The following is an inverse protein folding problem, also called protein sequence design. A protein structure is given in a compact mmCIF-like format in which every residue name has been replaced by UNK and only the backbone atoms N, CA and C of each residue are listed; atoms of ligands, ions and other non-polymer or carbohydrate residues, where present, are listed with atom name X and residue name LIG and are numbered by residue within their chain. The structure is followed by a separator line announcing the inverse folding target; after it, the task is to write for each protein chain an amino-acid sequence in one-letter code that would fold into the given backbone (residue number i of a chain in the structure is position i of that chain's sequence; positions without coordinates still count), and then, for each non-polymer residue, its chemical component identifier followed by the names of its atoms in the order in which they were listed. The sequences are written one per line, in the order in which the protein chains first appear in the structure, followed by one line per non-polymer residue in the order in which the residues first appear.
data_IF_583010937751
#
_entry.id   IF_583010937751
#
_cell.length_a   1.000
_cell.length_b   1.000
_cell.length_c   1.000
_cell.angle_alpha   90.00
_cell.angle_beta   90.00
_cell.angle_gamma   90.00
#
_symmetry.space_group_name_H-M   'P 1'
#
loop_
_entity.id
_entity.type
_entity.pdbx_description
1 polymer ?
#
# COMPACT_ATOMS: atom_id res chain seq x y z
N UNK A 1 -13.26 15.85 30.04
CA UNK A 1 -12.50 15.13 30.03
C UNK A 1 -13.40 14.18 27.94
N UNK A 2 -14.07 14.87 27.35
CA UNK A 2 -14.61 14.50 26.23
C UNK A 2 -13.48 15.31 24.92
N UNK A 3 -12.89 16.40 25.36
CA UNK A 3 -12.49 17.15 24.30
C UNK A 3 -10.78 16.37 24.55
N UNK A 4 -10.20 15.63 25.35
CA UNK A 4 -9.18 14.86 25.50
C UNK A 4 -8.99 14.08 24.82
N UNK A 5 -10.34 12.73 24.58
CA UNK A 5 -10.71 11.30 23.81
C UNK A 5 -10.65 11.40 22.19
N UNK A 6 -11.42 12.87 21.97
CA UNK A 6 -11.51 13.55 20.83
C UNK A 6 -10.30 13.82 20.13
N UNK A 7 -9.34 14.20 20.78
CA UNK A 7 -7.47 14.57 20.39
C UNK A 7 -7.24 13.15 19.91
N UNK A 8 -7.19 12.20 21.16
CA UNK A 8 -6.57 10.73 21.19
C UNK A 8 -7.34 9.75 19.70
N UNK A 9 -8.76 10.32 19.31
CA UNK A 9 -9.19 9.31 18.58
C UNK A 9 -9.06 9.60 17.55
N UNK A 10 -8.80 11.18 16.78
CA UNK A 10 -8.60 11.74 15.68
C UNK A 10 -6.80 11.76 15.57
N UNK A 11 -5.79 11.30 16.70
CA UNK A 11 -4.73 11.00 16.68
C UNK A 11 -4.71 10.02 15.99
N UNK A 12 -5.61 8.53 16.72
CA UNK A 12 -5.36 7.51 16.22
C UNK A 12 -6.01 6.82 14.80
N UNK A 13 -6.75 8.17 14.02
CA UNK A 13 -7.26 7.65 12.98
C UNK A 13 -6.11 8.39 11.60
N UNK A 14 -5.34 9.30 12.51
CA UNK A 14 -4.08 10.10 11.73
C UNK A 14 -2.86 9.10 11.60
N UNK A 15 -2.83 8.55 12.36
CA UNK A 15 -1.56 7.28 12.25
C UNK A 15 -2.02 6.18 11.31
N UNK A 16 -3.64 5.69 11.91
CA UNK A 16 -4.01 4.60 10.49
C UNK A 16 -3.78 4.70 9.58
N UNK A 17 -4.48 6.01 9.40
CA UNK A 17 -4.27 6.46 7.98
C UNK A 17 -2.67 6.73 7.13
N UNK A 18 -2.00 7.15 8.20
CA UNK A 18 -0.50 7.27 7.54
C UNK A 18 -0.20 5.56 7.47
N UNK A 19 0.09 4.74 8.37
CA UNK A 19 -0.05 3.33 8.03
C UNK A 19 -0.64 2.86 7.11
N UNK A 20 -1.77 3.04 7.20
CA UNK A 20 -2.58 2.52 5.54
C UNK A 20 -1.66 2.81 4.42
N UNK A 21 -0.87 3.74 4.78
CA UNK A 21 -0.64 4.83 2.98
C UNK A 21 0.91 4.34 3.04
N UNK A 22 1.54 4.36 3.63
CA UNK A 22 2.98 3.40 4.07
C UNK A 22 2.84 1.90 3.80
N UNK A 23 1.82 1.15 4.14
CA UNK A 23 1.85 -0.34 3.31
C UNK A 23 0.96 -0.47 2.29
N UNK A 24 0.05 0.64 2.23
CA UNK A 24 -0.07 0.39 0.29
C UNK A 24 1.17 0.79 -0.35
N UNK A 25 1.84 1.58 -0.16
CA UNK A 25 2.92 1.70 -0.84
C UNK A 25 3.80 0.95 -0.87
N UNK A 26 3.77 0.35 0.18
CA UNK A 26 4.99 -1.02 0.38
C UNK A 26 3.83 -2.12 -0.62
N UNK A 27 2.86 -2.45 -0.64
CA UNK A 27 2.16 -3.34 -1.41
C UNK A 27 2.22 -3.18 -3.00
N UNK A 28 2.65 -1.74 -3.47
CA UNK A 28 2.31 -1.54 -4.60
C UNK A 28 1.07 -1.24 -5.39
N UNK A 29 0.12 -0.79 -4.08
CA UNK A 29 -1.48 -0.79 -4.49
C UNK A 29 -1.98 0.95 -4.18
N UNK A 30 -2.60 1.86 -4.95
CA UNK A 30 -3.35 2.65 -4.15
C UNK A 30 -4.14 2.40 -3.28
N UNK A 31 -3.71 2.97 -2.14
CA UNK A 31 -4.55 2.57 -1.00
C UNK A 31 -5.51 4.29 -0.89
N UNK A 32 -6.99 4.09 -0.97
CA UNK A 32 -7.71 5.21 -0.80
C UNK A 32 -7.71 6.31 -1.92
N UNK A 33 -6.40 7.04 -2.32
CA UNK A 33 -6.79 8.09 -2.79
C UNK A 33 -5.19 8.09 -3.91
N UNK A 34 -5.59 8.34 -5.08
CA UNK A 34 -4.77 8.12 -6.53
C UNK A 34 -5.11 9.66 -7.09
N UNK A 35 -4.14 9.92 -8.59
CA UNK A 35 -4.21 10.96 -9.12
C UNK A 35 -4.30 10.58 -10.67
N UNK A 36 -4.77 11.02 -11.64
CA UNK A 36 -4.55 10.69 -12.64
C UNK A 36 -3.52 12.24 -13.51
N UNK A 37 -2.59 11.52 -14.52
CA UNK A 37 -1.33 12.09 -14.66
C UNK A 37 -1.53 12.95 -16.12
N UNK A 38 -2.13 12.14 -16.99
CA UNK A 38 -2.94 12.24 -18.05
C UNK A 38 -4.32 13.02 -18.48
N UNK A 39 -4.78 13.47 -20.12
CA UNK A 39 -5.83 14.01 -20.34
C UNK A 39 -7.03 13.54 -20.28
N UNK A 40 -6.25 11.47 -20.46
CA UNK A 40 -7.48 10.86 -21.24
C UNK A 40 -8.32 10.46 -20.08
N UNK A 41 -8.14 10.85 -19.09
CA UNK A 41 -10.07 10.47 -18.04
C UNK A 41 -11.07 12.02 -18.20
N UNK A 42 -10.15 12.78 -18.80
CA UNK A 42 -11.26 14.34 -19.25
C UNK A 42 -12.44 13.97 -20.18
N UNK A 43 -13.40 14.24 -19.39
CA UNK A 43 -13.98 15.84 -18.82
C UNK A 43 -14.04 14.77 -16.85
N UNK A 44 -13.97 13.90 -16.88
CA UNK A 44 -14.78 12.77 -15.76
C UNK A 44 -13.68 13.22 -14.74
N UNK A 45 -12.18 13.13 -15.17
CA UNK A 45 -11.24 13.67 -13.96
C UNK A 45 -10.51 14.25 -15.17
N UNK A 46 -10.27 15.41 -14.35
CA UNK A 46 -9.09 16.18 -15.21
C UNK A 46 -7.80 16.21 -14.46
N UNK A 47 -6.49 15.90 -16.04
CA UNK A 47 -5.12 15.96 -15.40
C UNK A 47 -4.84 16.72 -13.94
N UNK A 48 -4.05 15.96 -13.21
CA UNK A 48 -3.91 16.91 -11.67
C UNK A 48 -4.59 16.39 -10.82
N UNK A 49 -6.17 15.93 -10.84
CA UNK A 49 -6.87 16.02 -10.09
C UNK A 49 -7.15 14.72 -9.03
N UNK A 50 -6.99 14.45 -7.87
CA UNK A 50 -7.33 13.03 -7.05
C UNK A 50 -8.65 12.52 -6.94
N UNK A 51 -8.80 11.36 -6.93
CA UNK A 51 -9.85 10.27 -6.78
C UNK A 51 -9.92 9.43 -5.93
N UNK A 52 -11.10 8.93 -5.49
CA UNK A 52 -10.85 8.01 -4.70
C UNK A 52 -10.69 6.65 -5.05
N UNK A 53 -10.01 5.70 -4.52
CA UNK A 53 -9.81 4.37 -4.92
C UNK A 53 -10.42 3.36 -3.79
N UNK A 54 -11.42 2.47 -3.97
CA UNK A 54 -11.57 1.14 -3.41
C UNK A 54 -10.26 -0.37 -3.46
N UNK A 55 -9.65 -0.58 -2.95
CA UNK A 55 -8.50 -1.60 -3.18
C UNK A 55 -9.46 -2.43 -4.03
N UNK A 56 -9.28 -3.08 -4.66
CA UNK A 56 -9.70 -4.35 -5.30
C UNK A 56 -10.29 -5.91 -4.78
N UNK A 57 -9.69 -5.44 -3.28
CA UNK A 57 -9.74 -6.62 -2.47
C UNK A 57 -11.23 -6.53 -1.71
N UNK A 58 -11.54 -5.18 -1.72
CA UNK A 58 -12.57 -4.18 -0.75
C UNK A 58 -13.64 -4.06 -1.85
N UNK A 59 -13.41 -3.66 -3.46
CA UNK A 59 -14.12 -3.87 -4.38
C UNK A 59 -15.19 -4.87 -4.46
N UNK A 60 -16.23 -4.58 -4.86
CA UNK A 60 -17.34 -5.67 -5.81
C UNK A 60 -16.46 -5.87 -6.73
N UNK A 61 -17.27 -6.89 -8.10
CA UNK A 61 -17.20 -7.57 -8.94
C UNK A 61 -17.17 -6.35 -10.13
N UNK A 62 -16.34 -6.08 -10.98
CA UNK A 62 -15.81 -4.97 -12.14
C UNK A 62 -17.16 -5.28 -13.23
N UNK A 63 -17.98 -3.85 -13.16
CA UNK A 63 -19.19 -4.14 -14.12
C UNK A 63 -18.75 -3.08 -15.22
N UNK A 64 -19.49 -2.98 -16.31
CA UNK A 64 -19.57 -2.28 -17.68
C UNK A 64 -20.16 -0.90 -16.51
N UNK A 65 -19.12 0.14 -16.74
CA UNK A 65 -19.25 1.46 -16.65
C UNK A 65 -18.18 1.79 -15.56
N UNK A 66 -17.42 0.95 -14.42
CA UNK A 66 -16.62 0.79 -13.62
C UNK A 66 -15.65 1.65 -14.07
N UNK A 67 -14.36 2.54 -13.30
CA UNK A 67 -13.39 3.29 -13.96
C UNK A 67 -12.56 2.34 -12.74
N UNK A 68 -11.98 1.50 -13.24
CA UNK A 68 -10.68 0.90 -12.64
C UNK A 68 -9.60 1.46 -12.57
N UNK A 69 -8.77 1.23 -12.12
CA UNK A 69 -7.11 1.13 -12.09
C UNK A 69 -6.55 -0.13 -12.61
N UNK A 70 -5.72 -0.32 -12.82
CA UNK A 70 -5.10 -1.53 -13.54
C UNK A 70 -3.70 -1.53 -14.07
N UNK A 71 -2.93 -2.61 -13.60
CA UNK A 71 -1.47 -2.67 -14.47
C UNK A 71 -1.86 -2.99 -15.89
N UNK A 72 -1.49 -2.28 -17.12
CA UNK A 72 -1.49 -1.98 -18.53
C UNK A 72 0.30 -2.53 -19.02
N UNK A 73 -0.03 -3.48 -20.01
CA UNK A 73 1.11 -4.25 -20.67
C UNK A 73 1.79 -3.47 -21.56
N UNK A 74 0.82 -2.82 -22.54
CA UNK A 74 1.61 -1.95 -23.82
C UNK A 74 1.25 -0.73 -23.87
N UNK A 75 0.44 -0.02 -22.48
CA UNK A 75 -0.10 1.26 -22.66
C UNK A 75 1.13 2.73 -22.20
N UNK A 76 1.23 3.55 -22.68
CA UNK A 76 2.66 4.48 -21.95
C UNK A 76 3.74 4.19 -23.00
N UNK A 77 3.35 3.97 -24.28
CA UNK A 77 4.72 3.58 -25.28
C UNK A 77 5.56 2.33 -25.39
N UNK A 78 4.09 1.16 -24.47
CA UNK A 78 5.04 -0.21 -24.69
C UNK A 78 5.46 -0.21 -23.13
N UNK A 79 5.60 0.85 -22.43
CA UNK A 79 6.02 0.18 -20.87
C UNK A 79 5.13 -0.04 -19.68
N UNK A 80 3.79 0.01 -20.43
CA UNK A 80 2.70 -0.68 -19.45
C UNK A 80 2.64 0.59 -18.39
N UNK A 81 2.44 -0.16 -17.06
CA UNK A 81 1.82 0.35 -15.66
C UNK A 81 0.81 0.55 -15.20
N UNK A 82 0.30 1.64 -14.19
CA UNK A 82 -0.86 1.72 -13.64
C UNK A 82 -1.56 2.90 -14.80
N UNK A 83 -2.76 2.59 -15.02
CA UNK A 83 -3.41 2.59 -15.83
C UNK A 83 -4.75 3.26 -15.44
N UNK A 84 -5.41 4.19 -15.78
CA UNK A 84 -7.23 4.65 -14.83
C UNK A 84 -7.92 4.55 -16.49
N UNK A 85 -8.79 4.06 -16.35
CA UNK A 85 -9.93 4.18 -17.71
C UNK A 85 -11.30 3.25 -17.54
N UNK A 86 -12.30 3.35 -18.37
CA UNK A 86 -13.72 3.41 -17.82
C UNK A 86 -13.62 1.55 -18.31
N UNK A 87 -14.30 0.99 -17.48
CA UNK A 87 -15.04 -0.55 -18.26
C UNK A 87 -15.42 -0.02 -19.20
N UNK A 88 -15.94 -0.51 -20.52
CA UNK A 88 -16.65 -0.13 -21.77
C UNK A 88 -17.52 -1.87 -22.49
N UNK A 89 -16.61 -2.97 -22.07
CA UNK A 89 -17.42 -3.87 -21.97
C UNK A 89 -16.60 -5.08 -21.49
N UNK A 90 -16.72 -6.60 -21.48
CA UNK A 90 -16.35 -7.57 -21.18
C UNK A 90 -16.16 -8.76 -22.58
N UNK A 91 -15.56 -9.45 -22.12
CA UNK A 91 -14.86 -10.59 -23.33
C UNK A 91 -14.89 -11.97 -22.25
N UNK A 92 -15.05 -13.12 -23.18
CA UNK A 92 -14.32 -13.91 -22.57
C UNK A 92 -12.79 -14.26 -21.99
N UNK A 93 -11.83 -13.19 -22.82
CA UNK A 93 -10.80 -12.81 -22.35
C UNK A 93 -10.59 -11.39 -21.35
N UNK A 94 -11.26 -11.09 -20.52
CA UNK A 94 -11.53 -10.25 -19.59
C UNK A 94 -11.87 -8.62 -20.11
N UNK A 95 -11.55 -7.67 -19.86
CA UNK A 95 -12.58 -5.89 -19.72
C UNK A 95 -11.86 -5.40 -20.47
N UNK A 96 -12.45 -4.76 -21.30
CA UNK A 96 -12.21 -3.51 -22.49
C UNK A 96 -12.21 -2.52 -21.94
N UNK A 97 -10.75 -1.58 -21.88
CA UNK A 97 -10.78 -0.33 -21.24
C UNK A 97 -11.32 0.80 -22.53
N UNK A 98 -11.57 1.85 -21.53
CA UNK A 98 -11.12 2.90 -22.65
C UNK A 98 -11.31 4.63 -21.88
N UNK A 99 -9.82 5.15 -21.80
CA UNK A 99 -9.50 6.38 -21.12
C UNK A 99 -11.18 7.31 -21.88
N UNK A 100 -11.72 7.77 -20.91
CA UNK A 100 -13.46 8.75 -21.35
C UNK A 100 -12.92 10.14 -22.17
N UNK A 101 -11.62 10.45 -22.71
CA UNK A 101 -11.15 11.09 -23.97
C UNK A 101 -10.47 10.68 -24.84
N UNK A 102 -10.66 9.34 -24.93
CA UNK A 102 -9.86 8.49 -25.90
C UNK A 102 -10.95 8.14 -27.21
N UNK A 103 -10.56 7.92 -28.58
CA UNK A 103 -11.45 7.92 -29.48
C UNK A 103 -12.07 6.13 -29.57
N UNK A 104 -10.80 5.80 -28.98
CA UNK A 104 -10.95 4.29 -29.22
C UNK A 104 -10.83 3.42 -27.76
N UNK A 105 -10.81 2.04 -28.30
CA UNK A 105 -10.50 1.42 -27.23
C UNK A 105 -8.87 1.40 -26.32
N UNK A 106 -8.20 0.47 -25.55
CA UNK A 106 -7.24 0.51 -25.44
C UNK A 106 -6.81 -0.69 -25.70
N UNK A 107 -7.73 -1.71 -26.23
CA UNK A 107 -7.48 -3.12 -26.87
C UNK A 107 -7.60 -2.76 -28.64
N UNK A 108 -7.79 -1.77 -28.90
CA UNK A 108 -7.34 -1.16 -30.34
C UNK A 108 -6.34 -0.80 -30.46
N UNK A 109 -5.77 -0.40 -29.71
CA UNK A 109 -4.12 0.09 -29.09
C UNK A 109 -3.60 -0.72 -29.32
N UNK A 110 -3.34 -2.04 -29.03
CA UNK A 110 -2.47 -2.98 -29.20
C UNK A 110 -2.31 -3.61 -27.70
N UNK A 111 -3.47 -2.99 -26.35
CA UNK A 111 -3.10 -3.43 -25.61
C UNK A 111 -4.35 -4.91 -25.00
N UNK A 112 -3.79 -5.83 -24.32
CA UNK A 112 -5.12 -7.17 -24.04
C UNK A 112 -5.63 -6.54 -23.03
N UNK A 113 -7.13 -7.93 -23.34
CA UNK A 113 -8.24 -7.65 -22.75
C UNK A 113 -7.73 -7.53 -21.51
N UNK A 114 -7.90 -6.92 -20.24
CA UNK A 114 -7.64 -6.35 -18.85
C UNK A 114 -7.88 -7.82 -18.55
N UNK A 115 -7.03 -8.32 -17.76
CA UNK A 115 -7.91 -9.34 -16.50
C UNK A 115 -8.01 -8.98 -15.14
N UNK A 116 -8.91 -9.12 -14.37
CA UNK A 116 -9.61 -9.20 -13.18
C UNK A 116 -8.11 -8.91 -12.15
N UNK A 117 -7.25 -9.67 -11.88
CA UNK A 117 -6.24 -10.05 -11.51
C UNK A 117 -5.07 -8.90 -12.09
N UNK A 118 -5.34 -8.22 -12.92
CA UNK A 118 -4.60 -6.43 -13.89
C UNK A 118 -5.18 -5.56 -12.31
N UNK A 119 -6.68 -5.90 -12.36
CA UNK A 119 -7.68 -4.64 -11.43
C UNK A 119 -6.88 -4.76 -10.34
N UNK A 120 -6.10 -3.80 -9.95
CA UNK A 120 -6.18 -3.05 -8.14
C UNK A 120 -6.45 -2.44 -7.69
N UNK A 121 -7.45 -1.64 -8.47
CA UNK A 121 -8.69 -0.69 -7.52
C UNK A 121 -9.70 -0.36 -8.53
N UNK A 122 -11.40 0.47 -8.15
CA UNK A 122 -11.81 0.54 -8.73
C UNK A 122 -12.43 1.94 -7.90
N UNK A 123 -12.53 3.26 -8.69
CA UNK A 123 -12.64 4.45 -8.48
C UNK A 123 -14.03 4.63 -7.64
N UNK A 124 -14.48 5.50 -6.64
CA UNK A 124 -15.32 5.09 -5.98
C UNK A 124 -16.37 6.06 -6.16
N UNK A 125 -17.67 5.80 -7.28
CA UNK A 125 -18.75 6.75 -8.06
C UNK A 125 -19.88 6.49 -6.83
N UNK A 126 -20.32 8.21 -6.82
CA UNK A 126 -21.35 8.44 -6.36
C UNK A 126 -22.43 9.80 -6.69
N UNK A 127 -23.39 9.06 -7.30
CA UNK A 127 -24.57 9.53 -8.41
C UNK A 127 -24.33 9.68 -9.59
N UNK A 128 -23.63 8.53 -10.38
CA UNK A 128 -23.38 8.67 -11.62
C UNK A 128 -21.74 8.95 -11.97
N UNK A 129 -20.90 9.46 -10.82
CA UNK A 129 -19.28 10.00 -11.26
C UNK A 129 -18.21 9.65 -10.00
N UNK A 130 -17.45 9.93 -10.46
CA UNK A 130 -16.08 9.40 -9.41
C UNK A 130 -16.14 10.62 -8.46
N UNK A 131 -15.71 9.81 -7.24
CA UNK A 131 -15.44 11.31 -5.89
C UNK A 131 -13.95 11.34 -6.30
N UNK A 132 -14.15 13.00 -7.05
CA UNK A 132 -12.80 13.79 -7.60
C UNK A 132 -12.40 14.90 -6.33
N UNK A 133 -11.02 14.89 -6.05
CA UNK A 133 -10.82 16.26 -5.52
C UNK A 133 -9.77 16.85 -6.44
N UNK A 134 -10.17 18.12 -6.67
CA UNK A 134 -9.46 18.77 -7.28
C UNK A 134 -8.13 19.43 -6.93
N UNK A 135 -7.11 19.23 -8.27
CA UNK A 135 -5.78 19.55 -7.55
C UNK A 135 -4.93 19.22 -7.03
N UNK A 136 -5.76 17.90 -6.62
CA UNK A 136 -5.05 17.01 -5.12
C UNK A 136 -3.67 16.64 -6.05
N UNK A 137 -3.31 16.05 -6.75
CA UNK A 137 -2.26 15.36 -7.73
C UNK A 137 -1.43 16.40 -8.15
N UNK A 138 -1.90 17.96 -8.10
CA UNK A 138 -0.56 18.79 -8.54
C UNK A 138 -0.34 18.94 -6.97
N UNK A 139 -1.24 19.32 -6.20
CA UNK A 139 -0.53 19.53 -4.97
C UNK A 139 0.48 18.69 -4.27
N UNK A 140 0.29 17.66 -4.34
CA UNK A 140 1.14 16.28 -3.97
C UNK A 140 2.68 16.27 -4.90
N UNK A 141 2.73 16.44 -5.92
CA UNK A 141 3.38 16.55 -6.97
C UNK A 141 4.40 18.09 -6.78
N UNK A 142 3.81 19.30 -6.75
CA UNK A 142 4.37 20.39 -6.04
C UNK A 142 4.92 20.03 -4.58
N UNK A 143 4.65 19.38 -4.15
CA UNK A 143 5.29 18.99 -2.45
C UNK A 143 6.61 18.22 -2.64
N UNK A 144 6.35 17.06 -3.46
CA UNK A 144 7.74 16.32 -4.10
C UNK A 144 8.70 17.18 -4.99
N UNK A 145 8.10 17.85 -5.98
CA UNK A 145 9.27 18.81 -6.19
C UNK A 145 9.75 19.39 -5.48
N UNK A 146 9.43 20.16 -4.93
CA UNK A 146 9.80 21.32 -3.54
C UNK A 146 10.78 20.49 -2.45
N UNK A 147 10.43 19.16 -1.88
CA UNK A 147 11.05 18.29 -1.44
C UNK A 147 12.61 17.95 -2.18
N UNK A 148 12.03 17.14 -3.20
CA UNK A 148 13.79 17.09 -4.10
C UNK A 148 14.31 18.19 -4.67
N UNK A 149 13.84 19.21 -4.76
CA UNK A 149 14.72 20.40 -4.95
C UNK A 149 15.70 20.60 -3.82
N UNK A 150 14.48 20.76 -2.20
CA UNK A 150 15.32 20.51 -1.41
C UNK A 150 16.42 19.64 -1.14
N UNK A 151 16.47 18.56 -1.54
CA UNK A 151 17.71 17.01 -1.29
C UNK A 151 18.17 17.42 -2.51
N UNK A 152 17.87 17.80 -3.65
CA UNK A 152 19.18 18.22 -4.60
C UNK A 152 20.11 19.59 -4.00
N UNK A 153 19.73 20.45 -3.58
CA UNK A 153 20.30 22.00 -2.84
C UNK A 153 20.73 21.22 -1.82
N UNK A 154 20.49 20.38 -0.67
CA UNK A 154 21.87 20.19 0.22
C UNK A 154 22.57 19.16 -0.02
N UNK A 155 22.51 18.12 -0.94
CA UNK A 155 23.25 17.29 -1.59
C UNK A 155 24.12 17.97 -2.18
N UNK A 156 24.36 18.77 -3.09
CA UNK A 156 25.01 20.04 -3.51
C UNK A 156 26.10 20.93 -2.51
N UNK A 157 25.20 21.35 -1.53
CA UNK A 157 26.16 22.23 -0.51
C UNK A 157 26.80 21.17 0.56
N UNK A 158 26.22 19.56 1.22
CA UNK A 158 27.26 18.83 1.88
C UNK A 158 28.24 17.46 0.92
N UNK A 159 28.09 17.92 -0.48
CA UNK A 159 28.46 16.83 -0.73
C UNK A 159 28.14 15.61 -0.60
N UNK A 160 26.74 15.18 0.16
CA UNK A 160 26.58 13.68 0.03
C UNK A 160 25.42 13.10 -0.92
N UNK A 161 26.16 12.27 -1.84
CA UNK A 161 25.37 11.31 -2.45
C UNK A 161 24.32 10.90 -2.11
N UNK A 162 24.80 10.49 -0.73
CA UNK A 162 23.35 9.65 0.09
C UNK A 162 22.04 10.25 -0.15
N UNK A 163 22.07 11.73 -0.14
CA UNK A 163 20.93 12.51 0.40
C UNK A 163 20.02 12.38 -1.02
N UNK A 164 19.79 11.84 -1.99
CA UNK A 164 19.20 11.68 -3.02
C UNK A 164 18.36 10.58 -3.21
N UNK A 165 16.95 10.86 -3.34
CA UNK A 165 16.28 9.45 -3.42
C UNK A 165 15.55 9.45 -2.85
N UNK A 166 14.68 8.57 -2.47
CA UNK A 166 13.55 8.04 -1.23
C UNK A 166 14.50 7.57 -0.01
N UNK A 167 15.20 6.95 -0.14
CA UNK A 167 16.39 6.48 0.90
C UNK A 167 16.99 8.16 1.64
N UNK A 168 17.46 9.07 0.79
CA UNK A 168 17.84 10.40 1.42
C UNK A 168 16.67 11.21 2.20
N UNK A 169 15.26 10.63 1.71
CA UNK A 169 14.18 11.80 2.38
C UNK A 169 14.35 11.41 3.93
N UNK A 170 14.18 10.02 4.11
CA UNK A 170 14.15 9.36 5.74
C UNK A 170 14.97 10.03 6.55
N UNK A 171 17.10 9.97 5.61
CA UNK A 171 17.92 10.46 6.13
C UNK A 171 17.73 12.51 6.40
N UNK A 172 16.77 12.93 5.84
CA UNK A 172 17.03 14.43 5.90
C UNK A 172 15.78 14.58 6.97
N UNK A 173 14.69 13.22 7.03
CA UNK A 173 13.65 13.49 7.88
C UNK A 173 14.06 13.33 9.40
N UNK A 174 15.07 12.45 9.72
CA UNK A 174 16.24 11.95 11.13
C UNK A 174 16.58 12.78 11.31
N UNK A 175 18.05 13.34 10.40
CA UNK A 175 18.51 14.87 10.62
C UNK A 175 17.78 16.12 11.11
N UNK A 176 16.43 16.27 10.06
CA UNK A 176 15.84 17.53 11.08
C UNK A 176 15.29 17.06 12.22
N UNK A 177 14.90 15.92 12.24
CA UNK A 177 14.10 15.36 13.65
C UNK A 177 15.68 15.39 15.16
N UNK A 178 16.37 14.96 14.14
CA UNK A 178 17.95 15.02 15.53
C UNK A 178 18.11 16.13 15.51
N UNK A 179 18.30 17.67 15.01
CA UNK A 179 18.57 18.67 14.60
C UNK A 179 17.33 19.33 15.95
N UNK A 180 16.38 18.86 15.24
CA UNK A 180 14.87 19.50 16.15
C UNK A 180 15.51 18.84 17.83
N UNK A 181 15.30 17.75 17.78
CA UNK A 181 15.76 17.09 19.56
C UNK A 181 16.84 17.35 20.39
N UNK A 182 18.44 17.73 19.37
CA UNK A 182 19.69 18.41 19.92
C UNK A 182 19.65 19.91 20.37
N UNK A 183 18.57 20.56 19.59
CA UNK A 183 18.02 22.00 19.96
C UNK A 183 17.43 22.26 21.38
N UNK A 184 16.18 20.93 21.38
CA UNK A 184 15.76 20.65 22.77
C UNK A 184 16.30 20.78 23.86
N UNK A 185 17.79 19.86 23.66
CA UNK A 185 18.38 19.38 24.93
C UNK A 185 19.55 20.60 24.88
N UNK A 186 19.91 20.86 24.40
CA UNK A 186 20.68 22.17 24.33
C UNK A 186 20.18 23.33 24.69
N UNK A 187 19.04 23.43 24.97
CA UNK A 187 18.00 24.97 25.22
C UNK A 187 17.58 24.52 26.46
N UNK A 188 17.87 22.93 27.06
CA UNK A 188 17.15 22.61 28.14
C UNK A 188 18.51 22.66 29.20
N UNK A 189 19.60 22.66 28.45
CA UNK A 189 21.04 22.70 29.76
C UNK A 189 21.62 24.45 29.93
N UNK A 190 21.27 25.30 29.05
CA UNK A 190 21.20 26.92 29.41
C UNK A 190 19.86 27.57 30.01
N UNK A 191 19.26 26.69 30.60
CA UNK A 191 17.66 27.12 31.10
C UNK A 191 17.37 26.76 32.68
N UNK A 192 18.81 26.99 33.46
CA UNK A 192 18.71 26.78 34.64
C UNK A 192 19.09 27.84 35.65
N UNK A 193 18.22 28.98 35.85
CA UNK A 193 18.32 30.19 36.40
C UNK A 193 17.62 31.27 36.55
N UNK A 194 16.64 30.94 37.88
CA UNK A 194 15.56 31.97 38.33
C UNK A 194 13.98 32.36 37.24
N UNK A 195 13.24 32.06 38.51
CA UNK A 195 12.73 32.98 38.93
C UNK A 195 11.56 32.40 39.38
N UNK A 196 10.64 32.50 40.23
CA UNK A 196 9.05 32.52 40.92
C UNK A 196 8.85 33.49 40.12
N UNK A 197 7.50 33.64 40.03
CA UNK A 197 6.36 34.49 40.10
C UNK A 197 4.65 34.34 39.17
N UNK A 198 4.27 33.76 40.30
CA UNK A 198 2.98 33.57 39.87
C UNK A 198 2.10 34.79 38.97
N UNK A 199 1.58 34.24 37.89
CA UNK A 199 0.12 35.04 37.47
C UNK A 199 -0.78 33.74 36.77
N UNK A 200 -1.75 34.01 37.28
CA UNK A 200 -3.29 33.34 36.41
C UNK A 200 -3.19 34.09 35.27
N UNK A 201 -3.67 33.19 34.29
CA UNK A 201 -3.88 33.82 32.98
C UNK A 201 -4.33 32.52 32.21
N UNK A 202 -5.59 32.28 32.66
CA UNK A 202 -6.34 31.41 31.54
C UNK A 202 -6.14 32.05 29.97
N UNK A 203 -5.72 31.10 29.19
CA UNK A 203 -5.49 31.44 27.59
C UNK A 203 -5.48 30.10 26.74
N UNK A 204 -7.09 29.68 26.55
CA UNK A 204 -7.29 29.11 25.68
C UNK A 204 -6.64 29.33 24.01
N UNK A 205 -5.80 28.65 23.92
CA UNK A 205 -5.04 28.49 22.39
C UNK A 205 -5.07 26.75 21.82
N UNK A 206 -5.96 26.32 20.76
CA UNK A 206 -6.08 24.64 20.78
C UNK A 206 -4.04 24.64 19.71
N UNK A 207 -3.45 23.72 20.12
CA UNK A 207 -2.71 23.38 19.32
C UNK A 207 -2.88 22.11 19.18
N UNK A 208 -3.00 21.83 17.92
CA UNK A 208 -2.99 20.50 17.12
C UNK A 208 -2.51 19.02 18.00
N UNK A 209 -1.18 19.99 18.72
CA UNK A 209 -0.58 18.56 19.16
C UNK A 209 -0.77 18.55 21.02
N UNK A 210 -1.29 16.98 21.27
CA UNK A 210 -1.12 17.12 22.90
C UNK A 210 -0.21 17.30 23.85
N UNK A 211 -0.27 18.10 24.26
CA UNK A 211 1.05 17.61 25.56
C UNK A 211 1.45 16.85 26.46
N UNK A 212 1.03 15.72 26.05
CA UNK A 212 1.25 14.20 26.32
C UNK A 212 0.86 12.90 25.81
N UNK A 213 2.28 12.64 25.37
CA UNK A 213 2.10 11.16 24.50
C UNK A 213 1.81 9.94 25.39
N UNK A 214 0.89 9.14 26.08
CA UNK A 214 0.54 7.88 26.69
C UNK A 214 1.68 7.18 26.49
N UNK A 215 2.45 6.50 27.36
CA UNK A 215 3.20 5.38 26.91
C UNK A 215 2.79 4.33 26.36
N UNK A 216 1.64 3.93 26.22
CA UNK A 216 0.85 2.91 25.76
C UNK A 216 0.68 2.99 24.40
N UNK A 217 1.15 4.68 23.67
CA UNK A 217 1.14 4.94 22.27
C UNK A 217 2.65 4.08 21.26
N UNK A 218 3.44 4.15 22.14
CA UNK A 218 4.90 4.14 21.82
C UNK A 218 4.69 2.42 21.76
N UNK A 219 4.29 1.19 22.56
CA UNK A 219 3.86 0.25 22.35
C UNK A 219 2.92 0.02 20.50
N UNK A 220 1.59 1.10 21.00
CA UNK A 220 1.03 0.72 19.71
C UNK A 220 1.79 0.97 18.22
N UNK A 221 2.63 1.69 18.04
CA UNK A 221 3.23 2.29 17.12
C UNK A 221 4.20 1.53 16.73
N UNK A 222 4.98 1.02 17.69
CA UNK A 222 6.14 -0.09 17.43
C UNK A 222 5.37 -1.22 16.87
N UNK A 223 3.78 -1.81 17.49
CA UNK A 223 3.09 -3.29 16.96
C UNK A 223 2.62 -2.93 15.59
N UNK A 224 1.81 -1.30 15.38
CA UNK A 224 2.18 -1.15 14.33
C UNK A 224 2.76 -1.32 12.88
N UNK A 225 4.26 -1.19 13.03
CA UNK A 225 5.58 -1.28 12.54
C UNK A 225 5.44 -2.64 11.90
N UNK A 226 5.70 -3.58 13.16
CA UNK A 226 5.86 -4.89 13.32
C UNK A 226 4.28 -5.38 12.45
N UNK A 227 3.51 -5.11 12.81
CA UNK A 227 2.09 -5.74 11.60
C UNK A 227 2.45 -5.46 10.68
N UNK A 228 2.89 -4.09 10.19
CA UNK A 228 2.91 -3.82 8.38
C UNK A 228 3.92 -4.24 7.93
N UNK A 229 5.12 -4.96 8.74
CA UNK A 229 5.84 -5.76 8.57
C UNK A 229 5.52 -7.22 7.80
N UNK A 230 4.78 -7.70 8.73
CA UNK A 230 4.29 -9.12 9.07
C UNK A 230 3.30 -8.92 7.52
N UNK A 231 2.38 -8.13 7.25
CA UNK A 231 1.24 -7.71 6.17
C UNK A 231 1.95 -7.63 4.81
N UNK A 232 2.77 -7.19 5.00
CA UNK A 232 3.92 -7.18 3.96
C UNK A 232 4.94 -8.39 3.39
N UNK A 233 5.28 -8.98 4.14
CA UNK A 233 5.24 -10.28 4.05
C UNK A 233 4.58 -11.73 3.73
N UNK A 234 3.42 -11.11 3.94
CA UNK A 234 2.40 -12.18 3.41
C UNK A 234 1.99 -11.85 2.29
N UNK A 235 1.84 -10.86 2.02
CA UNK A 235 1.01 -9.75 0.83
C UNK A 235 2.04 -9.51 -0.65
N UNK A 236 3.32 -9.52 0.14
CA UNK A 236 4.68 -9.39 -1.30
C UNK A 236 5.14 -10.27 -1.59
N UNK A 237 5.81 -11.08 -0.70
CA UNK A 237 6.15 -12.51 -1.40
C UNK A 237 4.83 -13.53 -2.02
N UNK A 238 3.47 -13.72 -1.84
CA UNK A 238 2.63 -13.93 -2.75
C UNK A 238 2.44 -12.99 -3.47
N UNK A 239 1.37 -14.01 -4.56
CA UNK A 239 1.20 -12.74 -5.84
C UNK A 239 0.42 -13.33 -6.81
N UNK A 240 0.23 -12.45 -7.60
CA UNK A 240 -0.01 -12.86 -9.20
C UNK A 240 0.99 -13.43 -10.12
N UNK A 241 1.34 -14.47 -10.79
CA UNK A 241 2.11 -14.92 -11.39
C UNK A 241 1.60 -14.96 -12.91
N UNK A 242 2.27 -14.44 -13.68
CA UNK A 242 2.10 -14.97 -15.17
C UNK A 242 2.89 -16.33 -16.08
N UNK A 243 1.93 -17.08 -16.36
CA UNK A 243 2.58 -17.77 -17.49
C UNK A 243 1.75 -17.52 -18.98
N UNK A 244 2.72 -17.26 -19.79
CA UNK A 244 2.70 -17.33 -21.26
C UNK A 244 2.74 -18.24 -21.88
N UNK A 245 1.05 -18.78 -22.29
CA UNK A 245 1.06 -19.83 -22.96
C UNK A 245 1.11 -19.57 -24.48
N UNK A 246 1.78 -20.47 -25.17
CA UNK A 246 1.65 -20.37 -26.89
C UNK A 246 0.76 -21.29 -26.70
N UNK A 247 -0.37 -21.44 -27.95
CA UNK A 247 -1.20 -22.46 -28.63
C UNK A 247 -0.57 -22.76 -29.84
N UNK A 248 -0.30 -24.05 -29.85
CA UNK A 248 0.28 -24.52 -30.91
C UNK A 248 -0.56 -25.66 -31.66
N UNK A 249 -0.14 -26.07 -33.08
CA UNK A 249 -0.95 -27.69 -33.76
C UNK A 249 0.01 -28.33 -33.23
N UNK A 250 1.38 -28.32 -33.15
CA UNK A 250 2.49 -29.39 -32.75
C UNK A 250 2.90 -28.88 -31.14
N UNK A 251 3.56 -30.79 -30.60
CA UNK A 251 3.58 -31.05 -29.35
C UNK A 251 4.52 -30.77 -29.01
N UNK A 252 4.61 -30.05 -27.75
CA UNK A 252 6.84 -29.45 -27.64
C UNK A 252 7.22 -29.74 -26.05
N UNK A 253 8.34 -30.18 -25.83
CA UNK A 253 9.13 -30.74 -24.35
C UNK A 253 8.65 -29.26 -23.47
N UNK A 254 8.32 -27.73 -24.39
CA UNK A 254 8.41 -26.50 -23.19
C UNK A 254 6.84 -26.88 -22.70
N UNK A 255 6.67 -26.87 -21.31
CA UNK A 255 5.07 -27.18 -20.62
C UNK A 255 4.20 -26.04 -20.36
N UNK A 256 5.17 -24.84 -21.39
CA UNK A 256 4.26 -23.37 -21.58
C UNK A 256 3.62 -23.70 -23.34
N UNK A 257 4.18 -24.63 -23.95
CA UNK A 257 3.59 -24.77 -25.36
C UNK A 257 2.58 -25.83 -25.26
N UNK A 258 1.42 -25.66 -25.70
CA UNK A 258 0.23 -26.30 -25.42
C UNK A 258 -0.48 -27.05 -26.74
N UNK A 259 -0.31 -27.89 -26.88
CA UNK A 259 -1.25 -28.00 -27.96
C UNK A 259 -2.57 -27.76 -28.07
N UNK A 260 -3.21 -27.44 -29.35
CA UNK A 260 -4.87 -26.38 -29.65
C UNK A 260 -6.04 -27.44 -28.74
N UNK A 261 -6.57 -27.09 -27.84
CA UNK A 261 -7.78 -27.55 -27.42
C UNK A 261 -6.88 -28.51 -25.61
N UNK A 262 -5.57 -29.08 -25.67
CA UNK A 262 -5.70 -29.03 -24.62
C UNK A 262 -5.37 -28.76 -23.23
N UNK A 263 -4.95 -29.69 -22.15
CA UNK A 263 -4.53 -29.16 -21.17
C UNK A 263 -3.02 -29.70 -20.50
N UNK A 264 -1.91 -29.27 -20.00
CA UNK A 264 -0.70 -29.70 -19.34
C UNK A 264 -0.68 -28.81 -18.02
N UNK A 265 -0.07 -29.98 -16.98
CA UNK A 265 0.72 -29.82 -15.96
C UNK A 265 1.67 -29.36 -15.71
N UNK A 266 1.83 -28.11 -15.12
CA UNK A 266 3.22 -27.57 -14.70
C UNK A 266 3.48 -27.36 -12.87
N UNK A 267 4.68 -28.33 -12.89
CA UNK A 267 5.00 -27.76 -11.12
C UNK A 267 5.38 -26.70 -10.50
N UNK A 268 5.04 -26.02 -9.93
CA UNK A 268 4.68 -24.83 -9.15
C UNK A 268 5.57 -24.74 -8.34
N UNK A 269 6.83 -24.64 -8.61
CA UNK A 269 7.41 -24.46 -6.74
C UNK A 269 7.04 -23.01 -6.01
N UNK A 270 6.70 -22.72 -4.98
CA UNK A 270 6.27 -22.20 -3.54
C UNK A 270 7.42 -22.21 -2.64
N UNK A 271 8.82 -21.55 -3.39
CA UNK A 271 9.70 -21.43 -1.70
C UNK A 271 9.22 -20.77 -0.40
N UNK A 272 10.10 -21.67 0.41
CA UNK A 272 10.10 -20.73 1.63
C UNK A 272 11.42 -19.69 2.21
N UNK A 273 12.07 -18.75 1.84
CA UNK A 273 13.30 -18.47 2.05
C UNK A 273 13.03 -17.84 3.64
N UNK A 274 12.03 -17.93 4.26
CA UNK A 274 11.67 -17.13 5.75
C UNK A 274 12.08 -18.23 6.85
N UNK A 275 11.89 -17.52 7.88
CA UNK A 275 12.58 -18.14 8.92
C UNK A 275 11.58 -18.53 10.08
N UNK A 276 10.25 -18.51 9.52
CA UNK A 276 8.52 -18.98 9.82
C UNK A 276 8.40 -20.03 8.76
N UNK A 277 7.66 -21.43 9.41
CA UNK A 277 6.66 -21.86 8.08
C UNK A 277 5.67 -21.04 8.17
N UNK A 278 5.18 -21.69 6.96
CA UNK A 278 3.92 -20.73 5.71
C UNK A 278 3.24 -21.75 5.29
N UNK A 279 1.72 -21.10 5.33
CA UNK A 279 0.46 -22.06 4.62
C UNK A 279 0.58 -20.94 3.38
N UNK A 280 0.76 -21.63 2.05
CA UNK A 280 0.56 -21.12 0.86
C UNK A 280 -0.50 -21.90 0.12
N UNK A 281 -1.29 -21.15 -0.39
CA UNK A 281 -2.51 -21.49 -1.68
C UNK A 281 -2.38 -21.09 -3.02
N UNK A 282 -2.77 -21.88 -3.93
CA UNK A 282 -2.35 -21.07 -5.16
C UNK A 282 -3.47 -21.59 -6.38
N UNK A 283 -4.43 -20.58 -6.56
CA UNK A 283 -5.42 -20.40 -6.96
C UNK A 283 -5.52 -19.46 -8.45
N UNK A 284 -6.58 -20.45 -8.88
CA UNK A 284 -6.63 -19.64 -10.69
C UNK A 284 -7.01 -18.38 -10.73
N UNK A 285 -6.06 -17.72 -11.28
CA UNK A 285 -6.36 -16.06 -11.85
C UNK A 285 -7.20 -15.84 -12.52
N UNK A 286 -7.40 -16.64 -14.19
CA UNK A 286 -7.47 -16.83 -15.15
C UNK A 286 -8.59 -17.95 -15.37
N UNK A 287 -9.31 -17.35 -16.47
CA UNK A 287 -10.14 -19.04 -17.25
C UNK A 287 -8.54 -19.75 -17.88
N UNK A 288 -8.86 -21.33 -17.76
CA UNK A 288 -8.02 -22.01 -18.20
C UNK A 288 -6.96 -22.41 -17.82
N UNK A 289 -7.20 -22.27 -16.35
CA UNK A 289 -6.23 -22.79 -15.48
C UNK A 289 -7.22 -23.64 -14.14
N UNK A 290 -6.45 -24.37 -13.66
CA UNK A 290 -6.98 -25.51 -12.62
C UNK A 290 -6.09 -26.07 -11.39
N UNK A 291 -6.52 -25.72 -10.57
CA UNK A 291 -5.63 -25.75 -9.37
C UNK A 291 -5.92 -26.85 -8.22
N UNK A 292 -4.64 -27.56 -7.08
CA UNK A 292 -5.38 -28.41 -6.17
C UNK A 292 -5.83 -27.80 -5.21
N UNK A 293 -6.98 -28.54 -5.32
CA UNK A 293 -7.86 -27.49 -3.56
C UNK A 293 -6.68 -28.24 -2.56
N UNK A 294 -6.59 -27.41 -1.90
CA UNK A 294 -5.86 -27.40 -0.36
C UNK A 294 -4.72 -26.32 -0.62
N UNK A 295 -4.05 -25.95 0.76
CA UNK A 295 -3.14 -25.26 1.03
C UNK A 295 -2.03 -25.70 1.32
N UNK A 296 -0.73 -26.03 1.05
CA UNK A 296 0.61 -26.95 0.82
C UNK A 296 1.40 -25.83 2.68
N UNK A 297 1.78 -26.83 3.35
CA UNK A 297 2.36 -25.82 4.58
C UNK A 297 4.28 -25.73 3.70
N UNK A 298 5.09 -25.52 4.23
CA UNK A 298 6.49 -25.15 3.48
C UNK A 298 7.01 -24.51 4.73
N UNK A 299 8.03 -25.82 5.62
CA UNK A 299 8.86 -24.87 6.51
C UNK A 299 10.14 -24.52 5.96
N UNK A 300 10.56 -23.27 6.92
CA UNK A 300 11.51 -22.60 6.76
C UNK A 300 12.69 -23.40 6.03
N UNK A 301 13.36 -22.51 5.03
CA UNK A 301 14.53 -22.92 4.08
C UNK A 301 13.96 -23.88 2.89
N UNK A 302 12.58 -24.11 2.78
CA UNK A 302 11.85 -25.22 2.61
C UNK A 302 11.42 -24.76 0.84
N UNK A 303 10.92 -25.68 -0.06
CA UNK A 303 10.07 -25.18 -1.18
C UNK A 303 9.16 -26.83 -1.21
N UNK A 304 7.81 -26.38 -1.31
CA UNK A 304 6.95 -26.82 -1.91
C UNK A 304 6.12 -27.57 -3.34
N UNK A 305 5.89 -28.09 -3.85
CA UNK A 305 5.64 -27.92 -5.30
C UNK A 305 4.01 -28.40 -5.46
N UNK A 306 3.29 -27.41 -6.26
CA UNK A 306 1.84 -27.65 -6.31
C UNK A 306 1.98 -28.12 -8.45
N UNK A 307 0.99 -28.59 -8.24
CA UNK A 307 0.73 -29.45 -10.06
C UNK A 307 -0.46 -28.26 -10.68
N UNK A 308 -0.13 -27.25 -11.49
CA UNK A 308 -1.29 -26.63 -11.84
C UNK A 308 -1.36 -27.06 -13.33
N UNK A 309 -2.47 -26.80 -13.71
CA UNK A 309 -2.89 -27.80 -14.92
C UNK A 309 -3.73 -26.23 -15.71
N UNK A 310 -2.96 -26.15 -16.98
CA UNK A 310 -3.35 -24.98 -17.58
C UNK A 310 -4.10 -25.62 -19.12
N UNK A 311 -5.49 -25.33 -19.47
CA UNK A 311 -5.87 -25.59 -20.59
C UNK A 311 -5.70 -23.99 -20.97
N UNK A 312 -5.68 -24.66 -23.06
CA UNK A 312 -5.55 -24.11 -23.94
C UNK A 312 -7.36 -23.55 -25.37
N UNK A 313 -7.86 -22.75 -25.60
CA UNK A 313 -8.59 -22.72 -26.27
C UNK A 313 -8.69 -23.51 -27.77
N UNK A 314 -9.35 -23.90 -28.70
CA UNK A 314 -8.99 -24.79 -29.42
C UNK A 314 -8.18 -23.89 -31.06
N UNK A 315 -8.01 -22.95 -30.50
CA UNK A 315 -7.58 -21.74 -31.35
C UNK A 315 -5.62 -21.00 -31.63
N UNK A 316 -5.60 -21.63 -32.45
CA UNK A 316 -3.79 -20.84 -32.34
C UNK A 316 -3.90 -19.40 -31.69
N UNK A 317 -2.55 -19.51 -31.33
CA UNK A 317 -2.29 -17.82 -30.02
C UNK A 317 -1.96 -17.90 -29.35
N UNK A 318 -1.51 -16.64 -28.41
CA UNK A 318 -1.15 -16.31 -27.09
C UNK A 318 -2.01 -16.23 -26.20
N UNK A 319 -2.01 -17.19 -25.20
CA UNK A 319 -2.39 -17.16 -24.23
C UNK A 319 -1.89 -16.72 -22.56
N UNK A 320 -2.02 -15.74 -21.88
CA UNK A 320 -1.88 -15.22 -20.92
C UNK A 320 -2.29 -16.12 -19.56
N UNK A 321 -1.43 -16.73 -18.75
CA UNK A 321 -2.72 -17.39 -18.13
C UNK A 321 -2.27 -16.84 -16.78
N UNK A 322 -2.79 -17.19 -15.54
CA UNK A 322 -2.22 -16.20 -14.65
C UNK A 322 -3.21 -17.12 -12.96
N UNK A 323 -2.04 -17.47 -12.03
CA UNK A 323 -2.34 -18.05 -11.35
C UNK A 323 -1.89 -17.12 -9.94
N UNK A 324 -2.77 -16.79 -8.66
CA UNK A 324 -2.32 -16.25 -7.52
C UNK A 324 -1.90 -16.87 -6.36
N UNK A 325 -1.11 -16.67 -5.94
CA UNK A 325 -0.22 -17.46 -4.67
C UNK A 325 -1.03 -16.37 -3.39
N UNK A 326 -1.84 -17.01 -2.24
CA UNK A 326 -1.71 -16.31 -1.49
C UNK A 326 -0.85 -17.19 -0.10
N UNK A 327 -0.43 -16.65 0.58
CA UNK A 327 0.42 -16.87 1.52
C UNK A 327 0.19 -16.38 2.91
N UNK A 328 0.27 -17.21 3.90
CA UNK A 328 0.40 -16.46 5.35
C UNK A 328 1.40 -17.45 6.29
N UNK A 329 1.41 -16.90 7.14
CA UNK A 329 2.25 -17.38 8.15
C UNK A 329 1.50 -18.24 9.20
N UNK A 330 2.18 -19.39 9.49
CA UNK A 330 1.64 -21.05 10.07
C UNK A 330 1.92 -20.25 11.76
N UNK A 331 1.62 -19.19 12.18
CA UNK A 331 1.19 -18.92 13.44
C UNK A 331 0.04 -19.45 14.58
N UNK A 332 -1.29 -19.41 12.96
CA UNK A 332 -2.10 -20.38 13.16
C UNK A 332 -2.36 -21.64 12.75
N UNK A 333 -3.03 -22.50 13.78
CA UNK A 333 -3.21 -23.84 13.09
C UNK A 333 -3.51 -23.87 11.57
N UNK A 334 -3.47 -24.44 11.00
CA UNK A 334 -3.43 -24.89 9.82
C UNK A 334 -4.83 -24.52 8.89
N UNK A 335 -5.85 -25.65 9.49
CA UNK A 335 -7.35 -25.60 9.89
C UNK A 335 -8.28 -24.85 10.13
N UNK A 336 -7.72 -23.20 10.73
CA UNK A 336 -7.93 -22.22 11.29
C UNK A 336 -7.81 -21.22 10.05
N UNK A 337 -6.46 -21.51 9.80
CA UNK A 337 -5.86 -20.25 8.55
C UNK A 337 -6.77 -21.34 7.33
N UNK A 338 -7.02 -22.02 6.50
CA UNK A 338 -8.10 -22.77 5.97
C UNK A 338 -9.92 -22.29 6.09
N UNK A 339 -9.87 -22.71 7.26
CA UNK A 339 -11.21 -21.65 7.47
C UNK A 339 -12.03 -20.75 6.88
N UNK A 340 -10.74 -19.67 7.57
CA UNK A 340 -10.99 -18.26 7.07
C UNK A 340 -10.16 -17.81 5.95
N UNK A 341 -9.72 -18.45 4.54
CA UNK A 341 -9.34 -18.27 3.44
C UNK A 341 -10.72 -18.99 3.34
N UNK A 342 -11.07 -20.12 2.90
CA UNK A 342 -12.69 -20.16 2.66
C UNK A 342 -13.87 -19.19 2.45
N UNK A 343 -13.24 -18.12 3.36
CA UNK A 343 -14.45 -17.47 3.69
C UNK A 343 -13.82 -15.89 3.08
N UNK A 344 -13.08 -15.71 2.75
CA UNK A 344 -11.74 -14.64 2.09
C UNK A 344 -10.32 -14.56 2.06
N UNK A 345 -9.31 -14.72 0.91
CA UNK A 345 -8.37 -14.21 1.53
C UNK A 345 -7.70 -13.39 1.86
N UNK A 346 -8.02 -12.65 2.77
CA UNK A 346 -7.57 -11.42 3.19
C UNK A 346 -8.30 -11.96 4.74
N UNK A 347 -8.83 -12.38 5.57
CA UNK A 347 -9.46 -12.85 6.88
C UNK A 347 -8.20 -13.31 7.55
N UNK A 348 -7.12 -14.48 6.69
CA UNK A 348 -5.96 -14.96 7.74
C UNK A 348 -5.09 -13.71 7.68
N UNK A 349 -4.82 -13.08 7.06
CA UNK A 349 -3.93 -11.64 6.85
C UNK A 349 -4.24 -10.73 8.14
N UNK A 350 -5.78 -10.59 8.58
CA UNK A 350 -6.39 -9.55 9.41
C UNK A 350 -6.15 -10.12 10.73
N UNK A 351 -6.99 -11.83 10.63
CA UNK A 351 -7.08 -12.12 12.39
C UNK A 351 -4.82 -12.38 12.50
N UNK A 352 -4.52 -13.06 11.86
CA UNK A 352 -2.64 -12.96 12.30
C UNK A 352 -2.71 -12.33 12.63
N UNK A 353 -2.60 -10.45 11.64
CA UNK A 353 -2.15 -9.14 12.23
C UNK A 353 -2.55 -8.72 13.47
N UNK A 354 -4.12 -8.86 13.46
CA UNK A 354 -4.74 -8.59 15.31
C UNK A 354 -4.40 -9.73 16.32
N UNK A 355 -3.62 -10.76 15.93
CA UNK A 355 -3.47 -11.60 17.05
C UNK A 355 -1.87 -11.30 17.57
N UNK A 356 -0.87 -11.03 16.57
CA UNK A 356 0.36 -10.34 16.88
C UNK A 356 0.32 -9.02 17.09
N UNK A 357 -0.59 -8.05 16.80
CA UNK A 357 -0.38 -6.87 17.48
C UNK A 357 -1.17 -6.94 18.99
N UNK A 358 -2.21 -7.64 19.30
CA UNK A 358 -2.89 -7.57 20.61
C UNK A 358 -1.57 -8.20 21.43
N UNK A 359 -0.85 -9.64 21.07
CA UNK A 359 0.10 -10.12 22.07
C UNK A 359 0.91 -8.94 22.27
N UNK A 360 1.32 -8.50 21.22
CA UNK A 360 2.43 -7.34 21.09
C UNK A 360 2.54 -6.29 22.33
N UNK A 361 0.88 -6.21 22.27
CA UNK A 361 0.77 -4.61 23.02
C UNK A 361 0.33 -5.52 24.13
N UNK A 362 -0.29 -6.70 24.70
CA UNK A 362 -0.57 -7.23 25.80
C UNK A 362 0.89 -7.17 26.47
N UNK A 363 2.14 -7.71 26.05
CA UNK A 363 3.10 -7.64 26.43
C UNK A 363 3.92 -6.43 26.65
N UNK A 364 3.87 -5.55 25.22
CA UNK A 364 4.70 -4.64 26.02
C UNK A 364 4.41 -3.17 26.88
N UNK A 365 3.02 -2.98 26.94
CA UNK A 365 2.35 -2.06 27.84
C UNK A 365 2.54 -2.31 29.41
N UNK A 366 2.39 -3.76 30.22
CA UNK A 366 3.18 -3.69 31.01
C UNK A 366 4.71 -2.95 31.44
N UNK A 367 5.87 -3.39 30.44
CA UNK A 367 6.89 -3.07 30.10
C UNK A 367 7.29 -1.61 29.97
N UNK A 368 6.27 -1.08 29.23
CA UNK A 368 6.91 0.71 29.24
C UNK A 368 6.41 1.30 30.77
N UNK A 369 5.11 0.94 31.28
CA UNK A 369 4.17 1.16 31.87
C UNK A 369 3.07 1.99 31.67
N UNK A 370 2.21 2.25 32.00
CA UNK A 370 0.98 3.30 31.92
C UNK A 370 0.99 4.77 31.89
N UNK A 371 2.31 5.42 32.54
CA UNK A 371 2.76 6.34 32.15
C UNK A 371 2.41 7.54 30.84
N UNK A 372 2.58 8.71 31.20
CA UNK A 372 2.84 9.91 30.26
C UNK A 372 3.91 10.73 29.83
N UNK A 373 4.46 10.13 28.58
CA UNK A 373 5.77 11.41 28.30
C UNK A 373 5.29 12.36 28.27
N UNK A 374 5.71 13.59 28.95
CA UNK A 374 5.54 14.66 28.70
C UNK A 374 6.78 15.41 26.95
N UNK A 375 5.99 15.32 26.34
CA UNK A 375 6.79 16.70 25.17
C UNK A 375 7.13 17.74 26.10
N UNK A 376 7.96 17.97 26.34
CA UNK A 376 8.86 19.71 27.44
C UNK A 376 8.68 20.60 25.92
N UNK A 377 7.27 21.09 25.43
CA UNK A 377 6.79 21.94 24.72
C UNK A 377 7.14 23.32 26.11
N UNK A 378 8.03 23.84 25.99
CA UNK A 378 8.70 25.34 26.35
C UNK A 378 8.43 25.82 25.13
N UNK A 379 6.90 26.46 25.63
CA UNK A 379 6.85 27.95 24.97
C UNK A 379 8.23 29.13 24.85
N UNK A 380 8.96 29.03 24.40
CA UNK A 380 9.94 29.77 23.71
C UNK A 380 9.81 31.26 24.00
N UNK A 381 10.23 32.30 24.95
CA UNK A 381 9.93 33.57 24.86
C UNK A 381 10.02 34.29 23.60
N UNK A 382 10.82 33.85 22.81
CA UNK A 382 11.22 34.09 21.42
C UNK A 382 10.26 35.28 20.67
N UNK A 383 9.36 34.56 20.13
CA UNK A 383 8.11 35.57 19.88
C UNK A 383 8.26 36.77 20.39
N UNK A 384 7.95 37.11 21.68
CA UNK A 384 8.55 38.23 22.60
C UNK A 384 9.31 39.16 22.32
N UNK A 385 10.82 38.72 21.82
CA UNK A 385 11.73 38.93 21.84
C UNK A 385 11.93 39.43 20.42
N UNK A 386 11.33 39.04 19.81
CA UNK A 386 11.51 39.51 17.92
C UNK A 386 10.96 40.54 17.76
N UNK A 387 9.25 40.63 18.68
CA UNK A 387 8.35 41.76 18.35
C UNK A 387 9.10 42.47 19.18
N UNK A 388 9.72 43.08 20.01
CA UNK A 388 10.22 44.54 20.77
C UNK A 388 11.51 44.54 19.79
N UNK A 389 12.27 43.96 19.00
CA UNK A 389 12.99 44.64 18.16
C UNK A 389 12.43 44.85 16.77
N UNK A 390 11.45 44.59 16.23
CA UNK A 390 10.40 45.55 15.05
C UNK A 390 9.60 46.06 16.14
N UNK A 391 9.99 47.34 17.09
CA UNK A 391 9.31 48.37 17.03
C UNK A 391 9.80 49.45 17.83
#
# INVERSE_FOLDING_TARGET
MVRYRLGTVVQAIVVLVLVAIVAGQLIGQPVLVTYVTSDSMAPTIATGDGYLVLPSVVAGSVEKGDIVVFNAKTLHGGTGGLTTHRVVGETEQGFLTKGDNNPFTDQSGGEPPVKSVQVVGQAVSVGGGPVVIPSLGTALTAIRDAMTGAQRWLAIKLGMRSLLGTRGLAYLLLGVGGLLYAGSVVAERRGSGSQRRSRRRSRRRGGFLPRRIPRPWIALVLGCLLVVSLTVTMTVAGGVQEFGVVSAEQDSPEATIIPTGQSERLDYSVPNDGVVPIVAYVDPASTGVDTPSGGVLVEPGERATVGVELSVPPTTGYYPRYVVEHRYLAVLPQSWIHGLYLVHPWLPVVVIDALVLGGFVAVAVPIIGRGTIRPHTNRHPIVRRIKRLLR
#
